data_IF_515538230975
#
_entry.id   IF_515538230975
#
_cell.length_a   1.000
_cell.length_b   1.000
_cell.length_c   1.000
_cell.angle_alpha   90.00
_cell.angle_beta   90.00
_cell.angle_gamma   90.00
#
_symmetry.space_group_name_H-M   'P 1'
#
loop_
_entity.id
_entity.type
_entity.pdbx_description
1 polymer ?
#
# COMPACT_ATOMS: atom_id res chain seq x y z
N UNK A 1 10.81 -1.28 -24.62
CA UNK A 1 12.23 -0.25 -24.52
C UNK A 1 11.56 0.71 -23.11
N UNK A 2 10.70 1.01 -22.73
CA UNK A 2 9.94 1.42 -21.26
C UNK A 2 10.58 0.03 -20.38
N UNK A 3 10.32 -0.77 -20.16
CA UNK A 3 10.39 -1.84 -19.36
C UNK A 3 11.88 -1.88 -19.06
N UNK A 4 12.55 -2.09 -20.34
CA UNK A 4 14.28 -2.09 -19.97
C UNK A 4 15.24 -0.85 -19.27
N UNK A 5 14.46 0.11 -19.85
CA UNK A 5 15.18 1.37 -18.96
C UNK A 5 14.49 1.52 -17.71
N UNK A 6 13.73 1.06 -17.24
CA UNK A 6 13.33 0.97 -15.65
C UNK A 6 14.06 0.27 -14.93
N UNK A 7 14.24 -0.97 -15.69
CA UNK A 7 15.55 -1.93 -14.89
C UNK A 7 16.48 -1.40 -14.88
N UNK A 8 17.27 -0.53 -15.53
CA UNK A 8 18.21 -0.18 -15.35
C UNK A 8 18.75 1.11 -14.33
N UNK A 9 17.30 1.78 -14.78
CA UNK A 9 16.88 3.13 -13.66
C UNK A 9 17.37 2.51 -11.63
N UNK A 10 16.59 1.46 -12.23
CA UNK A 10 16.37 1.03 -10.02
C UNK A 10 17.14 0.30 -10.45
N UNK A 11 18.36 -0.28 -10.91
CA UNK A 11 19.61 -0.93 -10.65
C UNK A 11 20.62 0.10 -10.44
N UNK A 12 20.87 1.27 -10.98
CA UNK A 12 21.74 2.28 -10.62
C UNK A 12 21.31 3.55 -9.30
N UNK A 13 20.14 3.08 -8.85
CA UNK A 13 20.03 2.95 -7.25
C UNK A 13 20.68 2.61 -6.20
N UNK A 14 21.48 1.35 -6.75
CA UNK A 14 22.28 0.24 -5.76
C UNK A 14 23.69 0.60 -6.22
N UNK A 15 24.47 1.37 -6.03
CA UNK A 15 26.27 1.36 -5.97
C UNK A 15 26.31 0.34 -5.85
N UNK A 16 26.27 -1.01 -6.49
CA UNK A 16 27.58 -2.70 -6.61
C UNK A 16 27.97 -2.54 -8.15
N UNK A 17 28.77 -1.81 -8.49
CA UNK A 17 29.74 -2.34 -9.58
C UNK A 17 29.91 -4.27 -9.39
N UNK A 18 29.39 -4.66 -9.94
CA UNK A 18 30.12 -6.47 -10.79
C UNK A 18 29.97 -5.84 -12.21
N UNK A 19 31.55 -6.11 -12.36
CA UNK A 19 31.97 -5.91 -13.68
C UNK A 19 31.59 -7.15 -14.89
N UNK A 20 31.62 -6.24 -16.16
CA UNK A 20 31.34 -6.36 -17.21
C UNK A 20 31.55 -7.49 -17.53
N UNK A 21 30.71 -8.52 -18.31
CA UNK A 21 30.74 -9.43 -19.05
C UNK A 21 30.11 -9.37 -20.10
N UNK A 22 30.38 -9.14 -21.60
CA UNK A 22 30.15 -8.76 -22.84
C UNK A 22 28.42 -8.89 -23.30
N UNK A 23 28.03 -7.88 -23.89
CA UNK A 23 27.25 -7.75 -24.81
C UNK A 23 26.29 -8.58 -25.13
N UNK A 24 25.17 -8.35 -24.79
CA UNK A 24 23.34 -8.81 -25.32
C UNK A 24 22.64 -8.01 -25.42
N UNK A 25 22.47 -8.23 -26.80
CA UNK A 25 21.64 -6.82 -27.90
C UNK A 25 20.05 -7.46 -27.52
N UNK A 26 19.36 -6.70 -27.36
CA UNK A 26 17.92 -6.52 -27.25
C UNK A 26 17.42 -7.38 -27.96
N UNK A 27 17.23 -9.43 -27.27
CA UNK A 27 16.89 -10.22 -27.54
C UNK A 27 15.15 -9.49 -27.02
N UNK A 28 14.40 -9.33 -27.75
CA UNK A 28 12.85 -9.69 -26.98
C UNK A 28 12.80 -11.43 -27.22
N UNK A 29 12.61 -11.49 -25.97
CA UNK A 29 12.76 -12.92 -25.72
C UNK A 29 11.67 -13.71 -26.55
N UNK A 30 12.15 -14.53 -27.39
CA UNK A 30 11.13 -15.50 -27.94
C UNK A 30 9.71 -16.34 -27.59
N UNK A 31 8.21 -16.09 -27.94
CA UNK A 31 7.91 -16.69 -27.27
C UNK A 31 8.00 -18.12 -26.60
N UNK A 32 7.71 -18.28 -25.52
CA UNK A 32 7.80 -19.10 -25.28
C UNK A 32 6.83 -20.69 -25.75
N UNK A 33 7.50 -21.63 -26.38
CA UNK A 33 7.02 -23.05 -26.84
C UNK A 33 6.73 -23.32 -26.31
N UNK A 34 5.55 -23.80 -25.82
CA UNK A 34 5.03 -25.29 -25.06
C UNK A 34 5.61 -26.19 -25.42
N UNK A 35 6.48 -26.77 -24.89
CA UNK A 35 7.51 -27.51 -24.26
C UNK A 35 8.61 -27.14 -23.15
N UNK A 36 8.82 -27.70 -22.24
CA UNK A 36 9.37 -27.82 -20.92
C UNK A 36 9.12 -26.24 -20.58
N UNK A 37 9.25 -25.05 -20.90
CA UNK A 37 9.18 -23.77 -20.50
C UNK A 37 8.39 -23.24 -19.30
N UNK A 38 8.51 -23.07 -18.35
CA UNK A 38 7.43 -22.68 -17.13
C UNK A 38 7.55 -20.97 -17.75
N UNK A 39 6.40 -20.48 -17.85
CA UNK A 39 5.59 -19.46 -18.24
C UNK A 39 5.14 -18.36 -17.05
N UNK A 40 5.96 -17.29 -17.02
CA UNK A 40 5.66 -16.28 -15.64
C UNK A 40 4.05 -15.57 -16.22
N UNK A 41 3.75 -15.15 -15.28
CA UNK A 41 2.18 -14.08 -15.58
C UNK A 41 2.78 -13.24 -16.35
N UNK A 42 2.68 -12.54 -17.21
CA UNK A 42 2.82 -10.72 -17.58
C UNK A 42 3.79 -11.03 -19.15
N UNK A 43 4.12 -12.15 -19.72
CA UNK A 43 4.95 -12.76 -20.41
C UNK A 43 3.36 -13.21 -21.54
N UNK A 44 3.97 -13.02 -22.72
CA UNK A 44 3.11 -13.96 -23.37
C UNK A 44 2.92 -15.13 -23.69
N UNK A 45 1.90 -15.75 -23.65
CA UNK A 45 1.79 -17.52 -23.64
C UNK A 45 1.64 -17.76 -25.22
N UNK A 46 2.26 -18.44 -25.59
CA UNK A 46 2.24 -19.31 -27.17
C UNK A 46 1.83 -20.66 -27.27
N UNK A 47 1.10 -20.57 -28.12
CA UNK A 47 0.24 -22.34 -28.04
C UNK A 47 0.77 -22.77 -29.51
N UNK A 48 1.41 -24.23 -30.01
CA UNK A 48 1.40 -24.68 -31.01
C UNK A 48 0.39 -25.60 -31.57
N UNK A 49 -0.61 -25.05 -32.05
CA UNK A 49 -1.94 -25.68 -32.45
C UNK A 49 -1.86 -26.88 -33.64
N UNK A 50 -0.64 -26.91 -33.76
CA UNK A 50 -0.42 -27.78 -35.00
C UNK A 50 -0.65 -27.64 -36.35
N UNK A 51 -0.59 -28.17 -37.22
CA UNK A 51 -0.64 -28.24 -38.38
C UNK A 51 -2.47 -27.78 -39.00
N UNK A 52 -2.60 -27.18 -40.01
CA UNK A 52 -4.12 -26.52 -40.46
C UNK A 52 -4.87 -27.63 -41.11
N UNK A 53 -6.40 -27.72 -40.67
CA UNK A 53 -6.94 -28.79 -41.66
C UNK A 53 -6.86 -29.01 -42.71
N UNK A 54 -6.78 -30.15 -42.81
CA UNK A 54 -6.52 -30.25 -44.61
C UNK A 54 -7.23 -29.55 -45.48
N UNK A 55 -6.84 -29.13 -46.88
CA UNK A 55 -7.33 -28.01 -47.62
C UNK A 55 -7.56 -26.50 -47.38
N UNK A 56 -7.07 -26.39 -45.84
CA UNK A 56 -6.84 -24.91 -45.30
C UNK A 56 -5.65 -24.30 -45.98
N UNK A 57 -5.31 -23.31 -45.79
CA UNK A 57 -3.42 -22.81 -45.69
C UNK A 57 -3.70 -22.17 -44.68
N UNK A 58 -2.45 -22.10 -43.31
CA UNK A 58 -2.43 -21.75 -42.23
C UNK A 58 -3.04 -20.02 -42.33
N UNK A 59 -2.50 -19.39 -43.39
CA UNK A 59 -2.98 -17.80 -42.76
C UNK A 59 -4.38 -17.78 -42.97
N UNK A 60 -5.21 -18.68 -43.91
CA UNK A 60 -6.50 -18.47 -43.85
C UNK A 60 -7.02 -18.95 -43.08
N UNK A 61 -6.62 -19.87 -42.04
CA UNK A 61 -6.91 -20.47 -40.64
C UNK A 61 -6.20 -19.17 -39.82
N UNK A 62 -5.54 -19.08 -39.62
CA UNK A 62 -5.23 -18.16 -38.94
C UNK A 62 -6.23 -16.72 -38.68
N UNK A 63 -6.61 -16.42 -40.06
CA UNK A 63 -7.74 -14.82 -40.24
C UNK A 63 -8.77 -15.36 -39.76
N UNK A 64 -9.39 -16.78 -39.78
CA UNK A 64 -10.68 -17.29 -39.34
C UNK A 64 -10.63 -17.19 -38.14
N UNK A 65 -9.65 -17.74 -37.48
CA UNK A 65 -9.68 -17.56 -35.73
C UNK A 65 -9.57 -16.30 -34.91
N UNK A 66 -8.82 -15.67 -35.46
CA UNK A 66 -8.47 -13.88 -35.07
C UNK A 66 -9.89 -12.99 -35.43
N UNK A 67 -11.01 -13.73 -36.48
CA UNK A 67 -12.10 -13.04 -36.67
C UNK A 67 -12.92 -13.32 -35.54
N UNK A 68 -12.51 -14.80 -34.92
CA UNK A 68 -13.88 -15.05 -33.46
C UNK A 68 -13.55 -14.02 -32.20
N UNK A 69 -12.45 -13.61 -32.62
CA UNK A 69 -11.53 -12.93 -31.27
C UNK A 69 -11.81 -13.54 -29.89
N UNK A 70 -10.92 -14.58 -30.07
CA UNK A 70 -11.03 -15.94 -29.06
C UNK A 70 -10.07 -15.13 -27.98
N UNK A 71 -9.81 -15.49 -26.81
CA UNK A 71 -9.70 -15.31 -25.53
C UNK A 71 -8.91 -16.73 -24.64
N UNK A 72 -7.99 -16.49 -23.87
CA UNK A 72 -7.36 -17.36 -23.14
C UNK A 72 -8.52 -17.81 -22.29
N UNK A 73 -7.90 -19.23 -22.16
CA UNK A 73 -9.03 -20.20 -21.07
C UNK A 73 -7.90 -20.87 -20.79
N UNK A 74 -7.88 -20.42 -19.51
CA UNK A 74 -6.92 -21.36 -18.64
C UNK A 74 -8.12 -22.31 -17.17
N UNK A 75 -7.38 -23.78 -17.41
CA UNK A 75 -8.23 -24.88 -15.88
C UNK A 75 -9.90 -24.14 -16.78
N UNK A 76 -10.79 -24.65 -17.65
CA UNK A 76 -11.58 -24.30 -18.23
C UNK A 76 -12.29 -22.36 -17.58
N UNK A 77 -11.79 -21.87 -17.01
CA UNK A 77 -11.71 -19.90 -16.90
C UNK A 77 -11.31 -19.46 -18.21
N UNK A 78 -12.30 -18.63 -18.66
CA UNK A 78 -11.78 -17.76 -19.39
C UNK A 78 -11.33 -16.27 -18.66
N UNK A 79 -10.42 -16.00 -19.84
CA UNK A 79 -9.71 -14.92 -18.80
C UNK A 79 -9.73 -13.12 -19.65
N UNK A 80 -10.59 -12.78 -18.46
CA UNK A 80 -11.36 -11.41 -19.49
C UNK A 80 -10.24 -10.70 -20.31
N UNK A 81 -10.45 -9.94 -21.37
CA UNK A 81 -8.82 -9.03 -22.32
C UNK A 81 -7.82 -9.93 -22.51
N UNK A 82 -7.55 -11.46 -22.13
CA UNK A 82 -6.38 -12.36 -22.62
C UNK A 82 -7.05 -12.40 -24.33
N UNK A 83 -7.11 -11.64 -25.09
CA UNK A 83 -7.51 -11.87 -26.92
C UNK A 83 -6.19 -12.51 -27.05
N UNK A 84 -6.54 -13.57 -27.94
CA UNK A 84 -5.46 -14.64 -28.62
C UNK A 84 -5.21 -13.53 -30.22
N UNK A 85 -3.68 -14.33 -30.51
CA UNK A 85 -4.12 -13.94 -31.86
C UNK A 85 -3.27 -15.37 -32.39
N UNK A 86 -3.95 -15.67 -33.61
CA UNK A 86 -3.17 -16.54 -34.69
C UNK A 86 -2.60 -15.79 -35.67
N UNK A 87 -0.93 -17.00 -35.43
CA UNK A 87 -0.28 -16.79 -37.01
C UNK A 87 0.33 -17.89 -37.13
N UNK A 88 1.38 -17.87 -38.15
CA UNK A 88 1.71 -19.37 -38.48
C UNK A 88 3.47 -19.59 -38.14
N UNK A 89 4.03 -20.24 -37.54
CA UNK A 89 5.39 -20.47 -37.43
C UNK A 89 5.88 -20.75 -38.19
N UNK A 90 7.19 -20.41 -38.51
CA UNK A 90 8.08 -21.16 -39.90
C UNK A 90 8.07 -22.47 -40.45
N UNK A 91 7.64 -22.89 -39.62
CA UNK A 91 7.42 -24.59 -39.97
C UNK A 91 6.29 -24.79 -40.61
N UNK A 92 5.50 -23.72 -41.00
CA UNK A 92 3.77 -23.70 -41.69
C UNK A 92 2.43 -23.91 -40.43
N UNK A 93 3.13 -24.27 -39.26
CA UNK A 93 2.13 -24.73 -38.35
C UNK A 93 1.73 -23.41 -37.80
N UNK A 94 -0.35 -23.66 -36.80
CA UNK A 94 -0.93 -22.58 -36.56
C UNK A 94 -0.47 -22.39 -35.09
N UNK A 95 0.19 -21.13 -34.68
CA UNK A 95 0.18 -20.93 -33.31
C UNK A 95 -0.78 -19.55 -33.22
N UNK A 96 -0.97 -20.03 -31.78
CA UNK A 96 -2.09 -18.70 -31.12
C UNK A 96 -1.30 -18.45 -29.78
N UNK A 97 -1.01 -16.65 -29.71
CA UNK A 97 -0.43 -16.14 -28.71
C UNK A 97 -1.51 -15.43 -27.83
N UNK A 98 -1.60 -15.20 -26.60
CA UNK A 98 -2.21 -14.37 -25.66
C UNK A 98 -1.43 -14.00 -24.44
N UNK A 99 -2.00 -12.72 -24.03
CA UNK A 99 -1.31 -12.48 -23.05
C UNK A 99 -1.89 -13.05 -21.59
N UNK A 100 -0.83 -13.27 -20.70
CA UNK A 100 -1.22 -13.57 -19.32
C UNK A 100 -1.26 -13.12 -18.29
N UNK A 101 -1.14 -11.20 -18.93
CA UNK A 101 -0.92 -10.12 -17.64
C UNK A 101 -2.03 -9.93 -16.93
N UNK A 102 -1.95 -9.67 -15.55
CA UNK A 102 -2.56 -9.62 -14.49
C UNK A 102 -2.61 -8.00 -14.23
N UNK A 103 -1.47 -7.28 -14.94
CA UNK A 103 -1.54 -6.01 -14.51
C UNK A 103 -2.52 -4.97 -15.04
N UNK A 104 -3.26 -3.80 -14.44
CA UNK A 104 -4.13 -2.88 -14.85
C UNK A 104 -4.94 -2.35 -13.41
N UNK A 105 -5.80 -1.64 -13.55
CA UNK A 105 -6.22 -1.24 -12.83
C UNK A 105 -8.16 -1.52 -12.71
N UNK A 106 -8.79 -1.01 -12.20
CA UNK A 106 -10.15 -1.15 -12.72
C UNK A 106 -10.63 -2.79 -12.62
N UNK A 107 -12.10 -3.12 -12.86
CA UNK A 107 -13.15 -3.91 -12.51
C UNK A 107 -12.42 -5.18 -13.42
N UNK A 108 -11.65 -4.10 -15.02
CA UNK A 108 -11.24 -5.83 -15.54
C UNK A 108 -10.18 -6.11 -15.34
N UNK A 109 -8.90 -5.49 -14.53
CA UNK A 109 -8.31 -6.41 -14.07
C UNK A 109 -8.25 -7.12 -12.88
N UNK A 110 -9.18 -6.52 -11.85
CA UNK A 110 -9.76 -7.49 -11.00
C UNK A 110 -10.46 -8.72 -11.35
N UNK A 111 -11.35 -8.84 -12.38
CA UNK A 111 -11.91 -9.83 -13.14
C UNK A 111 -10.86 -10.60 -13.60
N UNK A 112 -9.99 -10.43 -14.44
CA UNK A 112 -8.85 -11.02 -14.66
C UNK A 112 -8.14 -11.51 -13.62
N UNK A 113 -7.37 -11.13 -12.65
CA UNK A 113 -7.08 -11.46 -11.68
C UNK A 113 -7.79 -12.85 -10.47
N UNK A 114 -9.26 -12.19 -11.07
CA UNK A 114 -10.62 -13.87 -10.17
C UNK A 114 -10.32 -15.03 -10.83
N UNK A 115 -10.65 -14.50 -12.71
CA UNK A 115 -10.15 -15.72 -13.47
C UNK A 115 -8.76 -16.79 -13.05
N UNK A 116 -7.92 -15.79 -12.90
CA UNK A 116 -6.26 -16.99 -12.51
C UNK A 116 -6.58 -17.20 -11.44
N UNK A 117 -7.07 -16.62 -9.89
CA UNK A 117 -7.19 -17.36 -8.76
C UNK A 117 -8.27 -18.42 -8.80
N UNK A 118 -9.08 -18.55 -10.08
CA UNK A 118 -10.06 -19.68 -9.99
C UNK A 118 -9.56 -20.55 -10.92
N UNK A 119 -8.63 -20.56 -12.02
CA UNK A 119 -7.79 -21.58 -12.70
C UNK A 119 -7.00 -22.37 -11.57
N UNK A 120 -6.19 -21.00 -10.75
CA UNK A 120 -5.35 -21.94 -9.96
C UNK A 120 -5.97 -22.61 -8.74
N UNK A 121 -7.36 -22.68 -8.94
CA UNK A 121 -7.64 -23.38 -7.72
C UNK A 121 -7.41 -22.81 -6.31
N UNK A 122 -6.90 -21.41 -6.02
CA UNK A 122 -6.75 -20.52 -4.75
C UNK A 122 -5.80 -19.58 -5.40
N UNK A 123 -5.03 -19.16 -4.27
CA UNK A 123 -4.04 -18.30 -4.24
C UNK A 123 -2.91 -19.00 -5.32
N UNK A 124 -2.56 -17.88 -6.68
CA UNK A 124 -1.34 -18.51 -6.94
C UNK A 124 0.16 -18.48 -6.35
N UNK A 125 0.61 -19.50 -6.03
CA UNK A 125 1.94 -19.41 -5.48
C UNK A 125 2.72 -18.77 -6.37
N UNK A 126 2.98 -17.71 -5.82
CA UNK A 126 3.73 -16.42 -6.35
C UNK A 126 5.26 -17.56 -6.91
N UNK A 127 6.05 -17.93 -6.19
CA UNK A 127 7.42 -18.99 -6.41
C UNK A 127 6.46 -20.38 -7.20
N UNK A 128 5.92 -20.79 -7.05
CA UNK A 128 5.17 -22.22 -7.73
C UNK A 128 4.64 -22.11 -8.69
N UNK A 129 5.35 -22.94 -9.82
CA UNK A 129 4.96 -23.54 -11.28
C UNK A 129 3.83 -24.33 -11.03
N UNK A 130 2.64 -23.94 -11.61
CA UNK A 130 1.31 -25.04 -11.71
C UNK A 130 1.29 -25.37 -13.19
N UNK A 131 0.87 -26.77 -13.43
CA UNK A 131 0.62 -27.16 -14.88
C UNK A 131 -0.54 -26.83 -14.68
N UNK A 132 -1.38 -26.31 -15.67
CA UNK A 132 -2.75 -26.42 -16.13
C UNK A 132 -3.13 -26.45 -17.49
N UNK A 133 -4.15 -26.53 -17.99
CA UNK A 133 -4.82 -27.13 -19.24
C UNK A 133 -5.24 -25.74 -19.81
N UNK A 134 -4.41 -25.11 -20.91
CA UNK A 134 -5.11 -24.18 -21.37
C UNK A 134 -5.66 -24.18 -22.80
N UNK A 135 -5.95 -23.19 -23.83
CA UNK A 135 -6.89 -23.58 -24.78
C UNK A 135 -7.19 -22.06 -24.73
N UNK A 136 -7.74 -21.49 -26.10
CA UNK A 136 -8.44 -20.89 -26.47
C UNK A 136 -9.52 -20.61 -26.79
N UNK A 137 -10.70 -19.94 -26.19
CA UNK A 137 -12.12 -20.14 -27.02
C UNK A 137 -13.03 -18.90 -26.63
N UNK A 138 -14.22 -19.02 -26.96
CA UNK A 138 -14.75 -18.01 -26.73
C UNK A 138 -14.92 -16.69 -25.74
N UNK A 139 -15.38 -15.78 -25.57
CA UNK A 139 -15.49 -14.71 -24.59
C UNK A 139 -16.31 -14.68 -23.59
N UNK A 140 -17.45 -15.92 -24.30
CA UNK A 140 -18.68 -16.06 -23.30
C UNK A 140 -18.47 -17.53 -22.58
N UNK A 141 -17.57 -18.11 -22.81
CA UNK A 141 -17.38 -19.63 -22.25
C UNK A 141 -17.13 -20.36 -23.40
N UNK A 142 -16.58 -21.65 -22.47
CA UNK A 142 -16.06 -23.00 -23.68
C UNK A 142 -14.92 -22.58 -24.52
N UNK A 143 -14.54 -23.39 -25.01
CA UNK A 143 -12.85 -24.61 -25.90
C UNK A 143 -13.29 -24.45 -27.23
N UNK A 144 -12.79 -23.41 -27.61
CA UNK A 144 -12.25 -23.62 -29.07
C UNK A 144 -11.19 -24.26 -30.02
N UNK A 145 -10.48 -24.51 -28.62
CA UNK A 145 -8.83 -25.45 -29.40
C UNK A 145 -8.42 -26.02 -28.18
N UNK A 146 -7.67 -27.54 -28.54
CA UNK A 146 -7.86 -28.44 -28.19
C UNK A 146 -7.02 -28.00 -26.41
N UNK A 147 -7.27 -28.51 -25.32
CA UNK A 147 -6.19 -28.20 -23.92
C UNK A 147 -4.73 -28.63 -24.23
N UNK A 148 -3.91 -27.53 -23.68
CA UNK A 148 -2.41 -28.04 -23.96
C UNK A 148 -2.08 -27.90 -22.72
N UNK A 149 -1.24 -28.79 -21.73
CA UNK A 149 -0.41 -28.79 -20.35
C UNK A 149 0.45 -27.90 -20.29
N UNK A 150 0.37 -26.89 -20.03
CA UNK A 150 0.89 -25.16 -19.35
C UNK A 150 1.71 -25.06 -18.13
N UNK A 151 2.94 -25.19 -17.77
CA UNK A 151 3.62 -24.70 -16.39
C UNK A 151 3.69 -23.32 -16.89
N UNK A 152 2.63 -22.78 -15.72
CA UNK A 152 2.69 -21.52 -15.32
C UNK A 152 2.98 -20.88 -13.77
N UNK A 153 3.71 -20.01 -13.58
CA UNK A 153 4.49 -19.23 -12.41
C UNK A 153 3.47 -17.99 -12.45
N UNK A 154 3.41 -17.47 -11.43
CA UNK A 154 3.03 -16.33 -10.67
C UNK A 154 4.06 -15.43 -11.13
N UNK A 155 5.62 -14.97 -10.75
CA UNK A 155 6.15 -14.52 -10.79
C UNK A 155 7.73 -15.13 -10.47
N UNK A 156 8.60 -14.29 -11.19
CA UNK A 156 9.75 -15.28 -11.21
C UNK A 156 10.60 -14.98 -9.42
N UNK A 157 11.52 -15.65 -9.27
CA UNK A 157 12.12 -15.53 -7.74
C UNK A 157 12.73 -14.80 -7.60
N UNK A 158 13.21 -14.22 -8.79
CA UNK A 158 14.29 -12.85 -8.72
C UNK A 158 12.87 -11.74 -8.61
N UNK A 159 12.35 -11.58 -9.22
CA UNK A 159 10.94 -10.51 -9.24
C UNK A 159 10.82 -10.42 -7.63
N UNK A 160 10.50 -11.84 -7.26
CA UNK A 160 9.71 -11.67 -5.99
C UNK A 160 10.78 -11.46 -4.66
N UNK A 161 12.30 -11.91 -5.04
CA UNK A 161 13.47 -10.93 -4.05
C UNK A 161 13.54 -9.60 -3.93
N UNK A 162 13.77 -9.18 -5.31
CA UNK A 162 13.64 -8.08 -5.77
C UNK A 162 12.78 -6.71 -4.85
N UNK A 163 11.56 -7.37 -4.92
CA UNK A 163 10.03 -7.15 -4.48
C UNK A 163 10.35 -6.81 -3.01
N UNK A 164 10.55 -7.82 -2.28
CA UNK A 164 10.58 -8.10 -0.85
C UNK A 164 11.65 -7.12 -0.74
N UNK A 165 12.86 -6.70 -1.17
CA UNK A 165 14.05 -5.72 -1.19
C UNK A 165 13.44 -4.68 -0.90
N UNK A 166 12.91 -4.11 -1.81
CA UNK A 166 12.04 -2.78 -1.61
C UNK A 166 11.10 -2.57 -0.89
N UNK A 167 10.36 -3.45 -0.82
CA UNK A 167 9.04 -3.24 -0.19
C UNK A 167 9.82 -3.22 1.64
N UNK A 168 11.09 -4.05 2.03
CA UNK A 168 11.64 -3.69 2.98
C UNK A 168 12.10 -2.58 3.27
N UNK A 169 13.15 -1.85 1.64
CA UNK A 169 13.79 -0.38 1.94
C UNK A 169 12.80 0.65 2.45
N UNK A 170 12.04 0.77 1.42
CA UNK A 170 10.85 1.76 1.90
C UNK A 170 10.55 1.62 2.90
N UNK A 171 9.99 0.61 3.97
CA UNK A 171 9.30 0.50 5.03
C UNK A 171 10.14 0.91 5.89
N UNK A 172 11.54 0.99 5.64
CA UNK A 172 12.44 0.97 6.59
C UNK A 172 12.74 2.47 6.50
N UNK A 173 13.05 2.93 5.78
CA UNK A 173 12.57 4.78 5.60
C UNK A 173 11.54 5.02 6.09
N UNK A 174 9.90 5.13 5.56
CA UNK A 174 9.07 5.01 6.50
C UNK A 174 8.97 5.21 7.74
N UNK A 175 10.10 3.77 8.40
CA UNK A 175 10.05 3.93 9.84
C UNK A 175 10.80 5.08 10.07
N UNK A 176 12.34 4.79 9.99
CA UNK A 176 13.22 5.69 10.21
C UNK A 176 12.92 6.78 10.04
N UNK A 177 12.19 7.68 9.14
CA UNK A 177 11.42 9.24 9.52
C UNK A 177 10.81 9.48 10.15
N UNK A 178 9.81 8.25 10.81
CA UNK A 178 8.76 8.28 12.20
C UNK A 178 9.63 8.08 13.09
N UNK A 179 10.61 7.64 13.44
CA UNK A 179 11.46 7.82 14.69
C UNK A 179 12.12 8.55 14.99
N UNK A 180 12.67 9.11 13.80
CA UNK A 180 13.93 10.23 13.50
C UNK A 180 13.28 11.84 13.86
N UNK A 181 12.21 12.53 12.99
CA UNK A 181 11.33 13.40 12.50
C UNK A 181 10.19 13.37 12.74
N UNK A 182 9.20 12.81 11.72
CA UNK A 182 8.18 12.99 12.23
C UNK A 182 6.97 12.21 12.89
N UNK A 183 7.30 11.19 13.89
CA UNK A 183 6.85 10.62 14.37
C UNK A 183 6.14 11.40 16.04
N UNK A 184 6.96 12.44 16.48
CA UNK A 184 7.26 13.19 17.79
C UNK A 184 6.30 14.64 17.43
N UNK A 185 5.74 15.07 18.36
CA UNK A 185 5.07 16.63 18.29
C UNK A 185 6.30 17.01 18.15
N UNK A 186 6.67 17.89 16.97
CA UNK A 186 7.68 19.06 16.49
C UNK A 186 7.42 20.28 17.32
N UNK A 187 5.82 20.50 17.50
CA UNK A 187 5.98 22.21 17.63
C UNK A 187 4.69 22.01 18.92
N UNK A 188 5.73 21.71 19.83
CA UNK A 188 5.10 21.88 21.04
C UNK A 188 5.64 23.72 21.23
N UNK A 189 4.72 24.10 21.08
CA UNK A 189 4.98 25.75 20.83
C UNK A 189 5.80 26.14 22.88
N UNK A 190 6.96 26.66 22.53
CA UNK A 190 7.50 27.35 23.98
C UNK A 190 6.33 28.22 24.36
N UNK A 191 6.37 28.18 25.60
CA UNK A 191 5.39 28.96 26.52
C UNK A 191 6.36 30.67 26.71
N UNK A 192 6.42 31.79 26.71
CA UNK A 192 7.26 32.93 27.00
C UNK A 192 6.65 32.91 28.75
N UNK A 193 8.29 33.43 29.07
CA UNK A 193 8.57 33.30 30.84
C UNK A 193 8.54 31.22 31.44
N UNK A 194 8.38 30.39 30.40
CA UNK A 194 8.53 29.25 30.92
C UNK A 194 9.97 28.54 30.05
N UNK A 195 10.58 27.97 31.01
CA UNK A 195 11.83 28.05 30.06
C UNK A 195 11.65 25.81 29.43
N UNK A 196 12.17 26.09 28.83
CA UNK A 196 11.81 24.33 28.34
C UNK A 196 13.21 23.62 28.63
N UNK A 197 12.64 22.31 28.98
CA UNK A 197 13.90 21.44 29.35
C UNK A 197 14.71 21.19 28.83
N UNK A 198 16.27 21.43 28.98
CA UNK A 198 17.42 20.97 28.11
C UNK A 198 17.33 19.57 27.18
N UNK A 199 16.47 18.39 27.77
CA UNK A 199 16.63 17.16 27.21
C UNK A 199 15.33 16.81 26.78
N UNK A 200 14.42 17.61 26.40
CA UNK A 200 12.90 17.98 26.22
C UNK A 200 12.56 16.65 24.79
N UNK A 201 11.90 15.52 25.33
CA UNK A 201 11.56 14.67 23.91
C UNK A 201 10.37 14.60 24.06
N UNK A 202 9.61 15.58 23.22
CA UNK A 202 7.78 15.71 22.91
C UNK A 202 7.38 14.33 22.54
N UNK A 203 6.18 13.96 23.01
CA UNK A 203 5.47 12.73 22.86
C UNK A 203 5.13 12.43 21.07
N UNK A 204 4.52 10.77 21.02
CA UNK A 204 4.27 10.27 19.76
C UNK A 204 3.23 10.78 19.42
N UNK A 205 2.95 11.05 18.05
CA UNK A 205 1.52 11.82 17.41
C UNK A 205 1.07 10.65 17.02
N UNK A 206 -0.36 10.11 17.04
CA UNK A 206 -1.48 8.62 16.51
C UNK A 206 -1.79 9.60 15.11
N UNK A 207 -2.08 10.40 14.82
CA UNK A 207 -2.09 10.97 13.69
C UNK A 207 -0.82 10.98 12.64
N UNK A 208 0.20 11.56 12.86
CA UNK A 208 1.21 11.37 12.46
C UNK A 208 2.09 9.75 11.71
N UNK A 209 1.73 9.05 13.07
CA UNK A 209 1.63 7.42 12.97
C UNK A 209 0.92 7.12 12.11
N UNK A 210 -0.38 7.73 11.79
CA UNK A 210 -1.65 6.80 11.11
C UNK A 210 -1.11 7.56 9.42
N UNK A 211 -0.59 8.63 9.32
CA UNK A 211 -0.37 9.25 7.82
C UNK A 211 1.10 8.51 7.41
N UNK A 212 1.67 7.99 8.10
CA UNK A 212 3.16 7.44 8.24
C UNK A 212 3.02 6.27 7.83
N UNK A 213 2.12 5.60 8.36
CA UNK A 213 1.65 4.39 8.13
C UNK A 213 1.35 4.08 6.80
N UNK A 214 0.14 4.90 6.41
CA UNK A 214 -0.46 4.43 5.12
C UNK A 214 0.13 4.83 3.94
N UNK A 215 0.79 6.21 4.41
CA UNK A 215 2.35 6.31 3.16
C UNK A 215 2.60 5.44 2.97
N UNK A 216 3.75 4.92 4.17
CA UNK A 216 4.59 3.68 3.69
C UNK A 216 4.02 2.02 3.48
N UNK A 217 2.59 1.91 3.77
CA UNK A 217 2.43 0.38 3.10
C UNK A 217 1.91 0.80 1.64
N UNK A 218 1.27 1.77 1.32
CA UNK A 218 0.89 2.09 -0.25
C UNK A 218 1.98 2.50 -0.42
N UNK A 219 3.36 3.13 -0.65
CA UNK A 219 4.55 3.23 -1.65
C UNK A 219 5.29 1.77 -1.56
N UNK A 220 5.24 1.10 -0.36
CA UNK A 220 5.91 0.04 -0.48
C UNK A 220 5.26 -1.52 -1.34
N UNK A 221 4.01 -1.21 -1.39
CA UNK A 221 2.89 -2.46 -1.56
C UNK A 221 3.16 -1.38 -3.43
N UNK A 222 3.25 -0.32 -3.94
CA UNK A 222 3.50 0.32 -4.93
C UNK A 222 4.91 -0.30 -5.78
N UNK A 223 6.00 -0.07 -5.04
CA UNK A 223 7.23 -0.51 -5.61
C UNK A 223 7.53 -1.82 -5.28
N UNK A 224 6.89 -3.13 -4.74
CA UNK A 224 6.30 -4.43 -4.77
C UNK A 224 5.72 -4.57 -6.15
N UNK A 225 4.47 -4.11 -6.52
CA UNK A 225 4.04 -4.79 -7.36
C UNK A 225 4.24 -3.85 -8.80
N UNK A 226 5.13 -2.98 -8.90
CA UNK A 226 5.80 -2.23 -9.79
C UNK A 226 6.79 -3.31 -10.40
N UNK A 227 7.80 -3.92 -9.40
CA UNK A 227 9.03 -4.71 -9.91
C UNK A 227 8.31 -5.78 -10.47
N UNK A 228 7.28 -6.59 -9.50
CA UNK A 228 6.47 -7.86 -10.31
C UNK A 228 5.98 -7.73 -11.82
N UNK A 229 5.35 -6.50 -11.96
CA UNK A 229 4.29 -6.73 -12.78
C UNK A 229 5.05 -5.45 -13.94
N UNK A 230 5.83 -5.10 -13.50
CA UNK A 230 6.13 -4.07 -14.71
C UNK A 230 5.22 -2.53 -15.03
N UNK A 231 4.17 -2.28 -14.51
CA UNK A 231 2.99 -1.83 -14.45
C UNK A 231 3.26 -0.16 -13.91
N UNK A 232 2.90 0.58 -14.21
CA UNK A 232 2.71 1.93 -13.25
C UNK A 232 1.20 1.76 -13.18
N UNK A 233 0.29 1.84 -13.60
CA UNK A 233 -0.76 2.04 -13.30
C UNK A 233 -1.46 0.55 -12.67
N UNK A 234 -1.37 0.80 -11.41
CA UNK A 234 -1.78 -0.16 -10.32
C UNK A 234 -2.47 0.58 -9.27
N UNK A 235 -2.86 1.66 -9.13
CA UNK A 235 -3.04 2.39 -7.99
C UNK A 235 -4.54 2.36 -8.25
N UNK A 236 -5.91 1.60 -7.62
CA UNK A 236 -6.86 1.76 -7.60
C UNK A 236 -7.08 2.94 -6.81
N UNK A 237 -8.90 2.89 -7.04
CA UNK A 237 -9.55 4.38 -6.96
C UNK A 237 -9.94 4.14 -5.11
N UNK A 238 -9.98 2.99 -4.71
CA UNK A 238 -10.21 2.91 -3.38
C UNK A 238 -9.01 3.48 -2.33
N UNK A 239 -7.97 3.31 -3.07
CA UNK A 239 -6.05 3.55 -2.59
C UNK A 239 -5.92 4.80 -2.48
N UNK A 240 -6.34 5.78 -4.03
CA UNK A 240 -6.60 7.46 -3.84
C UNK A 240 -7.39 8.08 -3.14
N UNK A 241 -8.84 7.40 -2.80
CA UNK A 241 -9.63 7.70 -2.02
C UNK A 241 -8.80 7.57 0.05
N UNK A 242 -8.51 6.36 0.19
CA UNK A 242 -7.89 6.13 1.47
C UNK A 242 -6.67 7.39 1.84
N UNK A 243 -6.05 7.29 0.75
CA UNK A 243 -4.90 8.70 0.66
C UNK A 243 -5.09 10.02 0.77
N UNK A 244 -6.36 10.27 0.26
CA UNK A 244 -7.61 11.51 0.20
C UNK A 244 -8.02 11.71 1.79
N UNK A 245 -8.37 10.65 2.54
CA UNK A 245 -9.07 10.57 3.91
C UNK A 245 -7.66 10.79 4.60
N UNK A 246 -7.07 10.08 4.50
CA UNK A 246 -5.49 10.22 5.83
C UNK A 246 -4.91 11.04 5.47
N UNK A 247 -4.63 11.35 4.01
CA UNK A 247 -4.25 13.23 4.26
C UNK A 247 -4.97 14.42 4.41
N UNK A 248 -6.53 13.73 4.33
CA UNK A 248 -7.62 15.08 4.62
C UNK A 248 -7.60 15.48 6.28
N UNK A 249 -7.90 14.01 6.90
CA UNK A 249 -7.93 13.86 8.16
C UNK A 249 -6.82 14.65 8.73
N UNK A 250 -5.41 14.13 8.43
CA UNK A 250 -4.42 15.27 8.89
C UNK A 250 -4.31 16.84 9.03
N UNK A 251 -4.30 17.19 7.69
CA UNK A 251 -5.07 18.75 7.28
C UNK A 251 -5.79 19.45 8.14
N UNK A 252 -6.90 18.58 8.31
CA UNK A 252 -8.04 19.32 9.31
C UNK A 252 -7.78 19.27 10.95
N UNK A 253 -6.94 18.04 10.88
CA UNK A 253 -6.32 18.43 12.22
C UNK A 253 -5.48 19.34 12.58
N UNK A 254 -4.84 19.68 11.62
CA UNK A 254 -3.44 21.12 11.74
C UNK A 254 -4.60 22.27 11.46
N UNK A 255 -5.33 22.23 11.23
CA UNK A 255 -6.72 23.60 11.20
C UNK A 255 -7.35 23.73 12.21
N UNK A 256 -7.39 22.37 13.04
CA UNK A 256 -7.90 22.91 14.46
C UNK A 256 -6.39 22.82 15.48
N UNK A 257 -5.81 22.74 15.57
CA UNK A 257 -4.45 22.65 16.31
C UNK A 257 -4.80 24.58 16.49
N UNK A 258 -5.85 25.27 16.04
CA UNK A 258 -5.29 26.99 15.63
C UNK A 258 -6.46 26.85 16.66
N UNK A 259 -7.46 26.47 17.12
CA UNK A 259 -8.01 26.87 18.32
C UNK A 259 -7.61 26.70 19.58
N UNK A 260 -8.23 27.15 20.88
CA UNK A 260 -7.75 27.22 21.91
C UNK A 260 -8.12 25.89 21.97
N UNK A 261 -7.23 24.70 22.21
CA UNK A 261 -7.73 23.62 22.58
C UNK A 261 -7.83 23.51 24.19
N UNK A 262 -8.32 22.37 24.82
CA UNK A 262 -8.42 22.17 26.64
C UNK A 262 -6.82 21.97 26.80
N UNK A 263 -5.80 21.20 26.06
CA UNK A 263 -4.63 21.07 26.08
C UNK A 263 -4.09 22.09 26.65
N UNK A 264 -4.20 23.22 25.63
CA UNK A 264 -3.48 24.36 25.18
C UNK A 264 -3.78 25.40 26.41
N UNK A 265 -5.07 25.22 27.08
CA UNK A 265 -5.55 26.12 28.12
C UNK A 265 -5.11 25.35 29.52
N UNK A 266 -5.00 23.61 29.96
CA UNK A 266 -4.63 23.32 30.99
C UNK A 266 -2.86 24.07 30.75
N UNK A 267 -1.82 23.96 29.54
CA UNK A 267 -0.27 24.23 29.60
C UNK A 267 -0.36 25.39 29.73
N UNK A 268 -1.21 26.32 29.64
CA UNK A 268 -1.05 27.88 29.89
C UNK A 268 -1.17 27.83 31.26
N UNK A 269 -2.63 27.56 31.93
CA UNK A 269 -2.89 27.74 33.31
C UNK A 269 -1.00 27.10 34.39
N UNK A 270 -0.75 26.34 33.72
CA UNK A 270 0.06 25.58 34.50
C UNK A 270 1.66 25.94 33.64
N UNK A 271 1.87 27.10 32.83
CA UNK A 271 2.71 28.02 32.82
C UNK A 271 2.64 29.36 33.44
N UNK A 272 1.39 29.75 34.28
CA UNK A 272 1.38 30.98 34.80
C UNK A 272 1.24 30.29 36.46
N UNK A 273 1.12 29.46 37.10
CA UNK A 273 1.68 28.42 37.64
C UNK A 273 3.15 28.42 38.19
N UNK A 274 3.73 28.16 36.93
CA UNK A 274 5.52 28.42 37.31
C UNK A 274 5.98 29.47 37.53
N UNK A 275 5.47 30.42 36.58
CA UNK A 275 5.71 32.05 36.93
C UNK A 275 5.31 33.12 38.20
N UNK A 276 3.89 32.13 38.84
CA UNK A 276 4.17 32.98 39.96
C UNK A 276 4.90 32.16 41.30
N UNK A 277 5.08 30.40 41.08
CA UNK A 277 6.34 30.08 42.05
C UNK A 277 7.64 30.35 42.12
N UNK A 278 8.26 30.92 40.83
CA UNK A 278 9.12 31.57 40.49
C UNK A 278 9.71 32.82 41.04
N UNK A 279 8.22 33.77 40.94
CA UNK A 279 8.38 35.26 41.56
C UNK A 279 7.92 34.82 43.24
N UNK A 280 7.76 34.17 43.85
CA UNK A 280 8.11 33.70 45.31
C UNK A 280 9.04 33.80 45.86
N UNK A 281 9.23 34.79 46.88
CA UNK A 281 10.32 34.79 48.12
C UNK A 281 10.76 33.90 49.35
N UNK A 282 11.00 32.96 49.58
CA UNK A 282 12.19 32.47 48.29
C UNK A 282 11.27 31.57 47.13
N UNK A 283 11.61 31.22 46.04
CA UNK A 283 11.00 30.94 45.08
C UNK A 283 10.54 29.49 45.37
N UNK A 284 9.74 29.23 45.26
CA UNK A 284 9.18 27.56 45.27
C UNK A 284 9.51 26.65 44.17
N UNK A 285 10.92 26.35 44.27
CA UNK A 285 11.34 25.17 43.07
C UNK A 285 10.28 23.98 43.05
N UNK A 286 10.21 23.22 43.97
CA UNK A 286 9.19 21.97 43.87
C UNK A 286 7.60 22.45 43.23
N UNK A 287 7.01 23.67 43.27
CA UNK A 287 5.80 24.06 42.44
C UNK A 287 6.13 24.12 40.83
N UNK A 288 7.35 25.00 40.76
CA UNK A 288 8.19 25.32 39.40
C UNK A 288 8.57 24.04 38.57
N UNK A 289 9.04 22.60 39.38
CA UNK A 289 9.24 21.22 38.69
C UNK A 289 8.01 21.00 39.05
N UNK A 290 6.86 20.84 39.25
CA UNK A 290 5.39 20.36 38.95
C UNK A 290 4.54 21.07 37.98
N UNK A 291 4.84 22.43 37.63
CA UNK A 291 4.53 22.80 36.90
C UNK A 291 4.96 22.74 35.25
N UNK A 292 6.13 22.51 35.78
CA UNK A 292 6.94 22.30 34.27
C UNK A 292 7.03 21.60 33.73
N UNK A 293 6.64 20.22 34.07
CA UNK A 293 6.37 19.06 34.25
C UNK A 293 5.05 18.55 33.14
N UNK A 294 4.03 19.85 33.56
CA UNK A 294 2.56 19.78 33.00
C UNK A 294 2.77 20.69 31.52
N UNK A 295 3.56 21.36 31.83
CA UNK A 295 3.61 22.46 30.40
C UNK A 295 5.07 21.46 29.39
N UNK A 296 5.24 21.04 29.52
CA UNK A 296 6.47 20.33 29.23
C UNK A 296 6.45 18.69 29.00
N UNK A 297 5.20 17.66 28.66
CA UNK A 297 4.88 16.65 29.18
C UNK A 297 6.22 15.86 28.60
N UNK A 298 6.74 14.96 29.41
CA UNK A 298 7.91 14.12 29.18
C UNK A 298 6.96 12.91 28.03
N UNK A 299 7.80 12.13 26.88
CA UNK A 299 7.45 10.87 26.08
C UNK A 299 7.45 9.75 27.40
N UNK A 300 6.66 9.04 27.53
CA UNK A 300 6.82 7.92 27.90
C UNK A 300 6.88 6.69 27.31
N UNK A 301 7.17 6.92 26.28
CA UNK A 301 7.64 5.52 25.32
C UNK A 301 6.29 5.87 24.65
N UNK A 302 6.23 4.74 23.00
CA UNK A 302 5.78 4.35 21.72
C UNK A 302 4.09 4.17 22.21
N UNK A 303 4.11 3.21 23.06
CA UNK A 303 2.68 2.75 22.99
C UNK A 303 1.74 4.00 23.93
N UNK A 304 2.37 4.19 24.89
CA UNK A 304 1.62 5.11 26.03
C UNK A 304 1.94 6.27 25.27
N UNK A 305 2.60 7.02 24.24
CA UNK A 305 2.04 8.45 24.18
C UNK A 305 1.33 7.91 22.68
N UNK A 306 1.17 6.56 21.89
CA UNK A 306 -0.18 6.75 20.99
C UNK A 306 -0.97 6.62 21.91
N UNK A 307 -1.78 5.98 22.87
CA UNK A 307 -2.67 5.08 23.25
C UNK A 307 -3.34 6.34 24.84
N UNK A 308 -2.24 7.13 25.18
CA UNK A 308 -3.04 8.40 25.78
C UNK A 308 -3.19 9.50 25.64
N UNK A 309 -4.39 10.05 26.26
CA UNK A 309 -4.09 11.94 26.22
C UNK A 309 -3.73 12.37 27.67
N UNK A 310 -3.35 13.82 27.62
CA UNK A 310 -2.85 13.97 28.97
C UNK A 310 -2.96 14.01 29.69
N UNK A 311 -3.71 13.11 30.54
CA UNK A 311 -3.94 12.59 31.71
C UNK A 311 -4.18 10.53 32.17
N UNK A 312 -4.68 10.10 30.97
CA UNK A 312 -4.62 9.09 30.85
C UNK A 312 -4.89 8.43 29.88
N UNK A 313 -5.11 6.82 29.94
CA UNK A 313 -6.06 6.12 28.30
C UNK A 313 -6.89 6.63 27.86
N UNK A 314 -7.06 6.44 26.59
CA UNK A 314 -8.20 7.02 25.85
C UNK A 314 -8.55 5.87 24.92
N UNK A 315 -9.84 4.88 25.24
CA UNK A 315 -10.16 3.66 24.65
C UNK A 315 -10.56 4.09 23.06
N UNK A 316 -10.57 5.23 22.68
CA UNK A 316 -10.95 5.79 21.32
C UNK A 316 -9.48 5.91 20.69
N UNK A 317 -8.53 6.34 21.19
CA UNK A 317 -7.36 6.03 20.46
C UNK A 317 -6.74 4.68 20.20
N UNK A 318 -7.00 3.68 21.57
CA UNK A 318 -6.72 2.46 21.49
C UNK A 318 -7.85 1.79 19.87
N UNK A 319 -9.34 2.40 19.91
CA UNK A 319 -9.74 1.57 19.02
C UNK A 319 -9.69 2.20 17.81
N UNK A 320 -9.07 3.56 17.30
CA UNK A 320 -8.26 3.89 15.71
C UNK A 320 -7.10 3.13 15.71
N UNK A 321 -6.25 3.35 16.83
CA UNK A 321 -5.06 2.39 16.70
C UNK A 321 -5.35 0.44 16.14
N UNK A 322 -6.12 0.58 16.87
CA UNK A 322 -6.29 -1.01 16.63
C UNK A 322 -7.01 -1.36 14.94
N UNK A 323 -8.22 -0.64 14.66
CA UNK A 323 -8.32 -0.75 13.63
C UNK A 323 -7.38 -0.34 12.04
N UNK A 324 -6.31 1.16 12.54
CA UNK A 324 -5.13 1.30 11.59
C UNK A 324 -4.74 -0.47 11.34
N UNK A 325 -4.24 -0.76 12.18
CA UNK A 325 -3.85 -2.03 12.08
C UNK A 325 -4.05 -2.84 11.52
N UNK A 326 -5.58 -3.93 11.84
CA UNK A 326 -6.25 -4.51 11.02
C UNK A 326 -6.86 -4.53 9.79
N UNK A 327 -6.59 -2.75 9.14
CA UNK A 327 -6.76 -2.54 7.72
C UNK A 327 -5.66 -2.86 7.42
N UNK A 328 -4.48 -2.26 8.10
CA UNK A 328 -3.21 -2.08 7.21
C UNK A 328 -2.96 -4.11 6.71
N UNK A 329 -2.67 -4.73 7.83
CA UNK A 329 -2.59 -5.92 7.53
C UNK A 329 -3.60 -6.81 6.45
N UNK A 330 -4.78 -6.68 6.95
CA UNK A 330 -6.13 -7.02 5.85
C UNK A 330 -5.06 -6.12 4.08
N UNK A 331 -5.03 -4.54 4.38
CA UNK A 331 -4.42 -4.28 2.59
C UNK A 331 -3.24 -4.66 2.49
N UNK A 332 -2.24 -5.37 3.09
CA UNK A 332 -1.25 -6.20 3.02
C UNK A 332 -1.12 -7.40 2.09
N UNK A 333 -2.18 -8.11 3.15
CA UNK A 333 -2.64 -9.41 2.93
C UNK A 333 -3.34 -9.74 1.33
N UNK A 334 -3.98 -8.72 0.92
CA UNK A 334 -4.68 -8.71 -0.27
C UNK A 334 -3.67 -8.01 -1.56
N UNK A 335 -2.79 -7.44 -1.07
CA UNK A 335 -2.00 -6.60 -2.07
C UNK A 335 -1.33 -8.15 -2.36
N UNK A 336 -0.31 -8.71 -1.27
CA UNK A 336 0.52 -10.14 -1.35
C UNK A 336 -0.56 -11.26 -2.58
N UNK A 337 -2.13 -11.08 -2.05
CA UNK A 337 -3.60 -12.57 -2.21
C UNK A 337 -3.33 -11.99 -4.10
N UNK A 338 -3.27 -11.09 -4.60
CA UNK A 338 -4.31 -10.36 -5.75
C UNK A 338 -2.93 -9.76 -6.62
N UNK A 339 -1.62 -9.28 -6.23
CA UNK A 339 -0.49 -8.41 -6.79
C UNK A 339 -1.23 -7.45 -7.41
N UNK A 340 -2.32 -6.84 -6.85
CA UNK A 340 -2.69 -5.38 -7.24
C UNK A 340 -2.94 -4.83 -5.90
N UNK A 341 -3.42 -3.47 -6.25
CA UNK A 341 -3.59 -2.53 -5.25
C UNK A 341 -5.59 -3.22 -4.48
N UNK A 342 -5.58 -3.14 -3.71
CA UNK A 342 -7.13 -3.59 -3.15
C UNK A 342 -7.84 -2.24 -3.90
N UNK A 343 -9.10 -3.17 -4.06
CA UNK A 343 -10.11 -2.15 -4.37
C UNK A 343 -11.01 -1.81 -2.81
N UNK A 344 -10.93 -1.16 -2.24
CA UNK A 344 -11.86 -0.36 -1.07
C UNK A 344 -13.16 0.13 -1.41
N UNK A 345 -14.38 -0.78 -0.63
CA UNK A 345 -15.85 -0.37 -1.16
C UNK A 345 -15.70 0.88 -0.52
N UNK A 346 -17.09 1.83 -0.89
CA UNK A 346 -17.22 2.35 -0.60
C UNK A 346 -17.85 2.54 1.00
N UNK A 347 -17.97 1.45 1.53
CA UNK A 347 -18.75 1.44 2.63
C UNK A 347 -17.93 1.15 3.90
N UNK A 348 -16.45 0.84 3.46
CA UNK A 348 -15.25 0.45 4.82
C UNK A 348 -14.58 1.84 3.97
N UNK A 349 -14.49 2.62 3.07
CA UNK A 349 -13.82 3.91 2.71
C UNK A 349 -15.16 4.76 4.08
N UNK A 350 -15.99 5.04 4.14
CA UNK A 350 -16.97 5.47 4.62
C UNK A 350 -16.82 5.11 6.19
N UNK A 351 -16.66 3.50 6.39
CA UNK A 351 -16.59 3.73 8.06
C UNK A 351 -15.40 4.16 8.19
N UNK A 352 -14.26 4.00 7.65
CA UNK A 352 -12.85 4.55 7.88
C UNK A 352 -13.24 6.62 7.96
N UNK A 353 -13.37 6.73 7.22
CA UNK A 353 -13.73 8.35 7.61
C UNK A 353 -15.13 8.24 8.21
N UNK A 354 -15.80 7.94 8.80
CA UNK A 354 -16.62 8.25 9.92
C UNK A 354 -15.78 7.75 11.07
N UNK A 355 -15.18 6.90 11.09
CA UNK A 355 -14.62 5.95 12.61
C UNK A 355 -13.20 7.37 12.42
N UNK A 356 -12.57 7.72 12.15
CA UNK A 356 -12.01 8.90 12.31
C UNK A 356 -12.39 10.71 12.16
N UNK A 357 -13.73 10.74 11.49
CA UNK A 357 -14.32 11.79 11.81
C UNK A 357 -15.35 12.06 12.75
N UNK A 358 -15.97 10.94 13.13
CA UNK A 358 -16.31 10.85 14.22
C UNK A 358 -15.75 10.58 15.63
N UNK A 359 -14.33 10.67 15.56
CA UNK A 359 -13.80 11.20 16.55
C UNK A 359 -13.63 12.49 16.75
N UNK A 360 -13.46 12.88 15.65
CA UNK A 360 -13.06 14.29 15.39
C UNK A 360 -14.23 15.25 16.03
N UNK A 361 -15.47 14.42 15.34
CA UNK A 361 -16.76 15.17 15.92
C UNK A 361 -17.02 15.23 17.12
N UNK A 362 -17.08 14.13 17.98
CA UNK A 362 -16.92 13.91 19.63
C UNK A 362 -16.20 14.91 20.24
N UNK A 363 -15.12 15.23 19.86
CA UNK A 363 -13.92 16.19 20.38
C UNK A 363 -14.28 17.31 20.43
N UNK A 364 -15.14 18.07 19.38
CA UNK A 364 -15.73 19.30 19.10
C UNK A 364 -16.91 19.22 19.94
N UNK A 365 -17.38 18.57 20.15
CA UNK A 365 -18.72 18.77 21.10
C UNK A 365 -18.25 18.56 22.55
N UNK A 366 -17.38 17.51 23.00
CA UNK A 366 -16.96 17.56 24.70
C UNK A 366 -16.41 19.41 25.16
N UNK A 367 -15.43 19.52 23.88
CA UNK A 367 -15.12 21.30 23.74
C UNK A 367 -16.35 22.22 24.39
N UNK A 368 -17.37 21.54 24.29
CA UNK A 368 -18.67 22.85 24.13
C UNK A 368 -19.49 22.42 25.81
N UNK A 369 -19.30 21.86 26.32
CA UNK A 369 -19.31 21.97 27.92
C UNK A 369 -18.10 22.72 28.73
N UNK A 370 -19.15 23.85 29.42
CA UNK A 370 -18.26 24.47 30.80
C UNK A 370 -18.03 23.38 31.67
N UNK A 371 -16.46 23.63 31.76
CA UNK A 371 -15.86 22.77 33.24
C UNK A 371 -16.62 23.39 34.24
N UNK A 372 -16.95 22.58 34.91
CA UNK A 372 -17.65 23.28 36.68
C UNK A 372 -16.67 24.18 37.36
N UNK A 373 -16.66 25.32 37.54
CA UNK A 373 -16.35 26.50 38.18
C UNK A 373 -16.20 25.93 39.50
N UNK A 374 -14.99 25.10 39.68
CA UNK A 374 -14.71 24.35 41.43
C UNK A 374 -13.53 24.57 41.58
N UNK A 375 -13.17 25.69 41.76
CA UNK A 375 -11.88 25.73 42.95
C UNK A 375 -12.36 26.95 43.47
N UNK A 376 -12.20 27.13 45.07
CA UNK A 376 -12.31 27.97 45.82
C UNK A 376 -11.52 28.65 45.89
N UNK A 377 -11.56 29.91 46.15
CA UNK A 377 -10.64 31.51 46.44
C UNK A 377 -10.51 31.10 47.64
N UNK A 378 -8.86 31.16 48.18
CA UNK A 378 -8.77 31.31 49.36
C UNK A 378 -8.42 32.61 49.91
N UNK A 379 -9.37 33.65 50.35
CA UNK A 379 -8.79 35.03 50.84
C UNK A 379 -7.30 35.46 51.36
N UNK A 380 -6.96 36.43 51.16
CA UNK A 380 -6.12 36.82 51.27
C UNK A 380 -4.99 37.54 52.41
#
# INVERSE_FOLDING_TARGET
MRRTIIRTVFAAVLGTTIAMGCGAQAQVAPPATAGDATVVLGQPLTLNLGAAPAGTDCATQAAMLNAQALVLVANGQTIPGARASFACSAKGELVGTASTSIAGNGDDAAKRRTSWQTAFSGFFSLAGAKTLPVAFGPATGGMTTAPQMVSIQGASDRDLGLAAVWFALVAAVFLFAFFRHFGRTDAITPIAGVPMPANYRAPYSLARFQLLWWSGIVTASYAAILTITGSMDTITTGTMALMGIVGGTSVLAAFQDRRPSDDQTRRQQHAALYIAASTATPPDRTAMAASLEQVYPPTQGLLPDLLSDAASYNIHRLQLLAWTGVLGITFLYEVTRTLGMPELSANLLALTGISNGTYFGFKMQEQQVPAPTGIAQLPA
#
